data_IF_407240716358
#
_entry.id   IF_407240716358
#
_cell.length_a   1.000
_cell.length_b   1.000
_cell.length_c   1.000
_cell.angle_alpha   90.00
_cell.angle_beta   90.00
_cell.angle_gamma   90.00
#
_symmetry.space_group_name_H-M   'P 1'
#
loop_
_entity.id
_entity.type
_entity.pdbx_description
1 polymer ?
#
# COMPACT_ATOMS: atom_id res chain seq x y z
N UNK A 1 -61.31 -33.16 -24.20
CA UNK A 1 -61.17 -31.61 -24.45
C UNK A 1 -59.90 -31.37 -23.96
N UNK A 2 -59.12 -31.66 -25.14
CA UNK A 2 -58.58 -30.51 -26.24
C UNK A 2 -57.99 -29.77 -25.80
N UNK A 3 -56.84 -28.96 -25.86
CA UNK A 3 -55.60 -29.14 -26.97
C UNK A 3 -54.13 -29.17 -26.56
N UNK A 4 -53.32 -29.36 -26.64
CA UNK A 4 -51.94 -29.31 -27.56
C UNK A 4 -51.30 -27.92 -27.09
N UNK A 5 -49.75 -27.60 -27.09
CA UNK A 5 -48.59 -28.23 -27.76
C UNK A 5 -47.78 -27.84 -27.38
N UNK A 6 -46.51 -28.39 -27.68
CA UNK A 6 -45.09 -28.24 -28.17
C UNK A 6 -44.68 -27.00 -28.85
N UNK A 7 -43.61 -26.86 -28.57
CA UNK A 7 -43.06 -26.22 -29.70
C UNK A 7 -41.55 -25.77 -29.37
N UNK A 8 -40.54 -26.64 -29.68
CA UNK A 8 -39.29 -26.04 -29.95
C UNK A 8 -38.45 -25.48 -31.02
N UNK A 9 -37.41 -24.60 -30.77
CA UNK A 9 -36.30 -23.82 -32.13
C UNK A 9 -35.08 -23.76 -31.89
N UNK A 10 -35.00 -24.65 -32.63
CA UNK A 10 -33.40 -24.90 -33.54
C UNK A 10 -32.92 -23.22 -34.30
N UNK A 11 -32.42 -23.15 -34.44
CA UNK A 11 -31.69 -21.90 -35.02
C UNK A 11 -30.20 -21.97 -35.51
N UNK A 12 -29.63 -23.28 -36.30
CA UNK A 12 -28.21 -23.16 -36.94
C UNK A 12 -28.22 -21.73 -37.87
N UNK A 13 -27.29 -21.14 -38.21
CA UNK A 13 -26.21 -21.14 -39.34
C UNK A 13 -24.86 -20.57 -39.08
N UNK A 14 -24.16 -21.28 -39.93
CA UNK A 14 -22.64 -21.12 -40.93
C UNK A 14 -22.06 -19.92 -40.67
N UNK A 15 -20.53 -19.36 -40.55
CA UNK A 15 -19.52 -20.21 -41.39
C UNK A 15 -19.44 -19.21 -42.48
N UNK A 16 -18.16 -18.63 -41.87
CA UNK A 16 -17.72 -17.79 -43.49
C UNK A 16 -15.94 -17.98 -43.39
N UNK A 17 -15.90 -18.77 -43.91
CA UNK A 17 -13.74 -18.26 -43.89
C UNK A 17 -13.62 -17.34 -45.12
N UNK A 18 -12.01 -16.78 -44.75
CA UNK A 18 -11.54 -16.33 -45.80
C UNK A 18 -10.10 -16.08 -45.41
N UNK A 19 -9.43 -17.09 -46.38
CA UNK A 19 -7.74 -17.03 -46.72
C UNK A 19 -7.52 -15.66 -47.03
N UNK A 20 -6.03 -15.62 -46.76
CA UNK A 20 -5.00 -14.56 -47.42
C UNK A 20 -3.99 -14.71 -47.62
N UNK A 21 -3.33 -15.49 -48.65
CA UNK A 21 -2.08 -15.64 -49.48
C UNK A 21 -1.28 -14.23 -48.96
N UNK A 22 0.09 -14.40 -48.81
CA UNK A 22 1.04 -13.41 -49.75
C UNK A 22 1.53 -12.30 -51.03
N UNK A 23 2.50 -11.32 -50.82
CA UNK A 23 3.97 -12.08 -51.43
C UNK A 23 4.92 -11.11 -50.76
N UNK A 24 6.19 -12.07 -50.30
CA UNK A 24 7.33 -12.19 -50.58
C UNK A 24 7.79 -10.96 -51.47
N UNK A 25 8.87 -10.49 -50.60
CA UNK A 25 10.28 -9.39 -50.98
C UNK A 25 11.05 -9.80 -50.33
N UNK A 26 12.58 -10.41 -51.04
CA UNK A 26 13.67 -10.70 -50.83
C UNK A 26 14.53 -9.11 -51.01
N UNK A 27 15.60 -8.78 -50.14
CA UNK A 27 16.53 -8.29 -50.42
C UNK A 27 17.77 -9.01 -49.92
N UNK A 28 19.23 -8.89 -50.42
CA UNK A 28 20.20 -9.63 -50.23
C UNK A 28 20.82 -8.30 -49.97
N UNK A 29 21.91 -8.50 -48.64
CA UNK A 29 23.00 -7.42 -48.91
C UNK A 29 24.08 -8.28 -47.80
N UNK A 30 25.05 -7.71 -48.09
CA UNK A 30 26.48 -8.99 -47.89
C UNK A 30 26.49 -9.35 -46.31
N UNK A 31 26.86 -10.41 -46.36
CA UNK A 31 27.89 -11.09 -45.21
C UNK A 31 29.48 -10.81 -45.62
N UNK A 32 29.67 -9.45 -44.38
CA UNK A 32 31.22 -9.56 -44.13
C UNK A 32 31.51 -10.46 -42.93
N UNK A 33 31.74 -11.34 -43.20
CA UNK A 33 32.44 -12.39 -42.26
C UNK A 33 34.24 -11.47 -41.57
N UNK A 34 33.92 -11.36 -40.48
CA UNK A 34 34.35 -11.04 -38.83
C UNK A 34 34.26 -12.05 -38.28
N UNK A 35 35.72 -12.70 -38.10
CA UNK A 35 36.22 -13.06 -37.39
C UNK A 35 36.95 -13.00 -36.32
N UNK A 36 35.78 -12.61 -35.64
CA UNK A 36 36.37 -12.44 -33.80
C UNK A 36 36.05 -13.47 -32.87
N UNK A 37 37.16 -13.89 -32.19
CA UNK A 37 37.53 -14.64 -31.40
C UNK A 37 35.94 -15.11 -30.31
N UNK A 38 35.78 -16.64 -30.20
CA UNK A 38 35.09 -17.15 -28.99
C UNK A 38 35.37 -17.02 -28.19
N UNK A 39 35.54 -16.11 -27.37
CA UNK A 39 35.86 -16.09 -25.27
C UNK A 39 34.63 -16.43 -25.13
N UNK A 40 34.11 -17.68 -25.06
CA UNK A 40 33.08 -18.62 -24.07
C UNK A 40 33.41 -18.27 -23.15
N UNK A 41 33.07 -16.55 -22.43
CA UNK A 41 32.59 -16.60 -20.81
C UNK A 41 31.77 -17.17 -20.21
N UNK A 42 31.82 -18.49 -20.13
CA UNK A 42 31.17 -19.35 -18.97
C UNK A 42 31.31 -18.42 -17.44
N UNK A 43 30.15 -17.55 -17.50
CA UNK A 43 29.74 -17.03 -16.30
C UNK A 43 29.04 -15.91 -16.30
N UNK A 44 27.50 -16.91 -16.48
CA UNK A 44 26.18 -16.36 -16.06
C UNK A 44 25.06 -17.68 -15.78
N UNK A 45 26.16 -17.88 -14.46
CA UNK A 45 25.40 -18.94 -13.02
C UNK A 45 24.82 -18.51 -12.05
N UNK A 46 23.45 -18.47 -11.65
CA UNK A 46 22.74 -17.88 -10.84
C UNK A 46 22.87 -16.81 -9.79
N UNK A 47 22.53 -15.59 -10.26
CA UNK A 47 22.16 -14.69 -9.25
C UNK A 47 20.57 -14.49 -9.01
N UNK A 48 20.14 -15.71 -9.64
CA UNK A 48 18.24 -16.02 -9.15
C UNK A 48 18.39 -16.31 -7.95
N UNK A 49 18.72 -16.92 -7.09
CA UNK A 49 17.88 -17.68 -5.65
C UNK A 49 18.47 -16.87 -4.38
N UNK A 50 18.35 -15.71 -4.74
CA UNK A 50 18.22 -14.49 -3.78
C UNK A 50 16.96 -13.80 -3.81
N UNK A 51 16.46 -13.41 -4.99
CA UNK A 51 14.99 -13.05 -4.98
C UNK A 51 14.14 -14.01 -4.10
N UNK A 52 13.73 -14.88 -4.80
CA UNK A 52 12.85 -16.03 -4.47
C UNK A 52 12.95 -16.21 -3.45
N UNK A 53 13.86 -16.45 -2.48
CA UNK A 53 13.93 -16.66 -0.86
C UNK A 53 13.70 -15.86 -0.05
N UNK A 54 14.09 -14.42 -0.65
CA UNK A 54 13.18 -13.27 0.12
C UNK A 54 11.73 -13.29 0.27
N UNK A 55 11.25 -13.41 -1.44
CA UNK A 55 9.98 -13.51 -1.24
C UNK A 55 9.17 -14.50 -0.75
N UNK A 56 9.82 -15.80 -0.75
CA UNK A 56 9.05 -16.96 0.52
C UNK A 56 9.62 -16.54 1.88
N UNK A 57 10.66 -16.47 2.33
CA UNK A 57 10.70 -15.70 3.50
C UNK A 57 9.83 -15.08 3.93
N UNK A 58 9.33 -13.23 3.17
CA UNK A 58 8.43 -12.37 3.51
C UNK A 58 6.78 -13.00 3.86
N UNK A 59 6.24 -13.94 2.43
CA UNK A 59 5.26 -14.73 2.34
C UNK A 59 4.89 -15.49 3.86
N UNK A 60 5.76 -16.05 4.56
CA UNK A 60 6.21 -16.93 5.63
C UNK A 60 6.27 -16.26 6.63
N UNK A 61 6.82 -15.10 6.69
CA UNK A 61 6.32 -13.95 8.10
C UNK A 61 5.63 -13.34 8.04
N UNK A 62 4.49 -12.97 7.05
CA UNK A 62 3.31 -12.38 7.17
C UNK A 62 2.40 -13.09 7.76
N UNK A 63 2.25 -14.88 6.80
CA UNK A 63 1.64 -15.40 7.51
C UNK A 63 1.27 -16.31 8.61
N UNK A 64 2.68 -16.20 9.37
CA UNK A 64 3.05 -16.80 10.71
C UNK A 64 2.67 -15.47 11.57
N UNK A 65 3.38 -13.97 11.30
CA UNK A 65 2.66 -13.07 12.05
C UNK A 65 0.69 -12.40 12.11
N UNK A 66 0.33 -13.24 10.91
CA UNK A 66 -1.20 -13.20 11.00
C UNK A 66 -1.96 -14.23 12.03
N UNK A 67 -0.86 -15.64 12.23
CA UNK A 67 -1.32 -16.63 12.82
C UNK A 67 -0.56 -16.72 14.17
N UNK A 68 0.60 -16.36 14.53
CA UNK A 68 0.98 -16.31 15.94
C UNK A 68 1.05 -14.79 16.64
N UNK A 69 -0.11 -14.19 16.66
CA UNK A 69 -0.73 -13.07 17.53
C UNK A 69 -1.29 -13.60 18.84
N UNK A 70 -1.22 -15.05 19.18
CA UNK A 70 -0.98 -15.65 20.62
C UNK A 70 -0.12 -16.61 20.65
N UNK A 71 0.40 -16.43 22.14
CA UNK A 71 1.27 -17.53 22.70
C UNK A 71 2.09 -18.81 22.55
N UNK A 72 2.88 -18.59 21.85
CA UNK A 72 4.19 -19.66 21.95
C UNK A 72 4.10 -20.85 20.81
N UNK A 73 3.12 -20.64 19.90
CA UNK A 73 2.77 -21.42 18.90
C UNK A 73 3.33 -21.85 17.77
N UNK A 74 3.84 -23.38 18.09
CA UNK A 74 4.39 -23.88 16.79
C UNK A 74 3.24 -24.03 15.49
N UNK A 75 3.59 -24.12 14.25
CA UNK A 75 2.47 -24.32 13.32
C UNK A 75 2.70 -25.51 12.31
N UNK A 76 1.46 -26.48 12.36
CA UNK A 76 2.07 -27.45 11.21
C UNK A 76 0.87 -27.41 10.45
N UNK A 77 1.69 -27.21 9.26
CA UNK A 77 1.06 -26.84 7.85
C UNK A 77 0.80 -28.64 7.52
N UNK A 78 -0.53 -28.66 6.38
CA UNK A 78 -0.99 -29.00 5.76
C UNK A 78 -0.31 -30.70 5.15
N UNK A 79 1.06 -30.03 4.96
CA UNK A 79 1.85 -30.93 4.29
C UNK A 79 2.86 -31.82 5.94
N UNK A 80 2.07 -31.57 7.17
CA UNK A 80 2.88 -32.42 7.98
C UNK A 80 4.05 -31.58 8.65
N UNK A 81 4.69 -30.64 7.84
CA UNK A 81 5.79 -29.80 8.66
C UNK A 81 5.18 -28.97 9.55
N UNK A 82 6.33 -29.22 10.84
CA UNK A 82 5.99 -28.04 11.96
C UNK A 82 6.84 -26.91 11.65
N UNK A 83 6.46 -25.56 11.38
CA UNK A 83 7.16 -24.57 11.70
C UNK A 83 6.83 -24.02 13.07
N UNK A 84 8.51 -23.45 13.56
CA UNK A 84 8.77 -23.10 14.88
C UNK A 84 8.69 -21.32 14.57
N UNK A 85 8.42 -20.42 15.61
CA UNK A 85 8.26 -19.16 14.96
C UNK A 85 10.03 -18.83 15.41
N UNK A 86 10.41 -19.53 16.51
CA UNK A 86 12.32 -19.16 16.13
C UNK A 86 13.10 -19.49 14.65
N UNK A 87 12.36 -21.04 13.94
CA UNK A 87 12.85 -20.50 13.03
C UNK A 87 12.56 -19.58 11.38
N UNK A 88 11.80 -19.48 11.47
CA UNK A 88 10.94 -18.49 11.00
C UNK A 88 11.72 -16.89 11.24
N UNK A 89 11.80 -16.44 12.47
CA UNK A 89 12.62 -15.23 12.53
C UNK A 89 14.27 -15.75 12.18
N UNK A 90 14.68 -16.31 12.38
CA UNK A 90 15.87 -16.48 11.65
C UNK A 90 16.15 -16.75 10.31
N UNK A 91 15.27 -16.81 9.78
CA UNK A 91 14.92 -17.37 7.78
C UNK A 91 14.76 -15.92 7.73
N UNK A 92 14.20 -14.47 8.43
CA UNK A 92 14.00 -13.49 7.93
C UNK A 92 15.00 -12.79 8.25
N UNK A 93 15.85 -12.68 9.51
CA UNK A 93 16.70 -12.21 9.96
C UNK A 93 18.05 -12.27 8.79
N UNK A 94 18.02 -13.91 8.29
CA UNK A 94 19.02 -14.49 7.26
C UNK A 94 18.98 -13.87 6.39
N UNK A 95 17.34 -14.00 5.46
CA UNK A 95 17.29 -12.90 4.47
C UNK A 95 17.48 -11.80 3.92
N UNK A 96 17.67 -10.80 4.77
CA UNK A 96 18.17 -9.58 5.21
C UNK A 96 19.23 -8.99 5.89
N UNK A 97 19.95 -10.20 5.91
CA UNK A 97 21.37 -9.99 6.67
C UNK A 97 21.51 -9.23 8.13
N UNK A 98 20.49 -9.64 8.73
CA UNK A 98 20.64 -8.79 10.34
C UNK A 98 20.73 -9.87 11.11
N UNK A 99 21.63 -9.84 12.16
CA UNK A 99 22.40 -10.99 13.32
C UNK A 99 20.57 -10.58 14.21
N UNK A 100 20.06 -11.93 14.18
CA UNK A 100 19.25 -12.29 14.82
C UNK A 100 19.58 -12.44 16.47
N UNK A 101 19.24 -11.25 17.18
CA UNK A 101 19.36 -10.91 18.83
C UNK A 101 18.46 -11.96 19.80
N UNK A 102 18.51 -13.08 20.26
CA UNK A 102 17.22 -13.91 20.72
C UNK A 102 16.40 -13.19 21.90
N UNK A 103 15.63 -13.06 21.14
CA UNK A 103 14.34 -11.93 22.32
C UNK A 103 13.92 -11.21 21.60
N UNK A 104 14.99 -10.23 20.84
CA UNK A 104 14.29 -9.11 19.84
C UNK A 104 12.74 -9.43 19.35
N UNK A 105 12.81 -10.22 18.62
CA UNK A 105 11.00 -10.65 18.27
C UNK A 105 9.89 -10.22 19.20
N UNK A 106 10.72 -10.95 20.59
CA UNK A 106 9.69 -11.35 21.82
C UNK A 106 9.36 -10.15 22.22
N UNK A 107 10.22 -9.10 22.16
CA UNK A 107 10.38 -7.73 22.27
C UNK A 107 8.99 -7.06 21.68
N UNK A 108 9.83 -7.31 20.01
CA UNK A 108 8.70 -6.59 19.64
C UNK A 108 7.21 -7.06 19.42
N UNK A 109 7.13 -8.38 19.60
CA UNK A 109 5.63 -9.24 19.38
C UNK A 109 5.48 -8.35 21.08
N UNK A 110 5.75 -8.57 21.83
CA UNK A 110 5.02 -8.10 23.18
C UNK A 110 4.82 -6.73 23.23
N UNK A 111 5.46 -6.00 22.43
CA UNK A 111 5.02 -4.52 22.51
C UNK A 111 3.96 -4.34 21.36
N UNK A 112 3.87 -5.01 19.90
CA UNK A 112 3.07 -5.41 19.30
C UNK A 112 1.69 -5.85 19.24
N UNK A 113 1.89 -6.60 20.76
CA UNK A 113 0.64 -7.72 21.89
C UNK A 113 -0.29 -6.04 21.98
N UNK A 114 -1.31 -6.33 21.41
CA UNK A 114 -2.48 -5.30 22.40
C UNK A 114 -2.08 -5.50 23.99
N UNK A 115 -1.54 -4.77 24.69
CA UNK A 115 -1.53 -4.42 25.38
C UNK A 115 -3.17 -5.44 26.21
N UNK A 116 -2.45 -6.58 27.74
CA UNK A 116 -3.69 -7.37 27.69
C UNK A 116 -4.30 -6.33 28.56
N UNK A 117 -5.13 -5.99 28.65
CA UNK A 117 -6.61 -5.18 29.09
C UNK A 117 -6.72 -6.78 29.83
N UNK A 118 -7.03 -6.12 31.23
CA UNK A 118 -7.02 -7.65 32.57
C UNK A 118 -8.45 -8.44 32.04
N UNK A 119 -8.18 -9.47 31.23
CA UNK A 119 -8.96 -10.13 30.79
C UNK A 119 -9.67 -11.12 32.03
N UNK A 120 -10.86 -10.31 32.55
CA UNK A 120 -11.88 -10.84 33.68
C UNK A 120 -12.76 -12.17 32.81
N UNK A 121 -12.04 -13.46 33.33
CA UNK A 121 -12.26 -14.37 32.58
C UNK A 121 -13.55 -15.34 33.70
N UNK A 122 -14.56 -14.89 33.00
CA UNK A 122 -15.87 -15.14 34.36
C UNK A 122 -16.82 -14.68 33.29
N UNK A 123 -17.43 -16.09 32.42
CA UNK A 123 -18.98 -16.52 31.72
C UNK A 123 -19.30 -15.50 30.68
N UNK A 124 -19.81 -15.76 29.69
CA UNK A 124 -20.63 -15.74 29.04
C UNK A 124 -19.99 -15.07 26.99
N UNK A 125 -19.68 -15.64 26.31
CA UNK A 125 -19.76 -14.85 24.75
C UNK A 125 -21.37 -14.33 24.90
N UNK A 126 -21.31 -13.34 25.78
CA UNK A 126 -22.59 -11.71 25.35
C UNK A 126 -21.42 -10.80 24.70
N UNK A 127 -22.14 -10.87 23.39
CA UNK A 127 -21.88 -9.53 22.65
C UNK A 127 -21.45 -8.39 23.29
N UNK A 128 -20.29 -8.32 23.15
CA UNK A 128 -19.87 -6.68 24.11
C UNK A 128 -20.91 -5.78 23.48
N UNK A 129 -21.66 -5.23 23.97
CA UNK A 129 -23.18 -3.72 23.74
C UNK A 129 -21.92 -2.74 24.40
N UNK A 130 -20.69 -2.82 23.94
CA UNK A 130 -19.84 -2.22 23.70
C UNK A 130 -20.46 -0.89 23.66
N UNK A 131 -20.98 0.45 24.25
CA UNK A 131 -21.71 1.76 24.14
C UNK A 131 -21.88 2.14 22.74
N UNK A 132 -21.24 1.89 21.94
CA UNK A 132 -20.90 2.27 20.13
C UNK A 132 -22.84 2.38 19.78
N UNK A 133 -23.82 2.67 20.13
CA UNK A 133 -25.14 3.24 19.35
C UNK A 133 -24.56 4.59 19.20
N UNK A 134 -24.20 4.81 17.87
CA UNK A 134 -24.08 6.17 16.96
C UNK A 134 -24.98 6.70 16.69
N UNK A 135 -26.45 5.82 17.15
CA UNK A 135 -27.53 6.56 16.57
C UNK A 135 -28.08 7.42 17.79
N UNK A 136 -27.47 6.77 19.51
CA UNK A 136 -28.02 7.20 20.84
C UNK A 136 -26.64 9.23 20.85
N UNK A 137 -25.34 8.86 19.89
CA UNK A 137 -25.01 9.56 20.31
C UNK A 137 -25.50 10.74 19.26
N UNK A 138 -26.19 10.69 18.56
CA UNK A 138 -26.49 11.85 17.18
C UNK A 138 -26.99 13.29 17.92
N UNK A 139 -26.37 14.29 17.69
CA UNK A 139 -27.76 15.52 17.72
C UNK A 139 -28.48 15.52 16.95
N UNK A 140 -29.90 16.45 17.43
CA UNK A 140 -31.21 16.73 16.84
C UNK A 140 -30.66 17.32 15.74
N UNK A 141 -31.32 17.26 14.57
CA UNK A 141 -30.52 17.89 13.04
C UNK A 141 -29.66 17.31 12.80
N UNK A 142 -28.78 16.56 13.39
CA UNK A 142 -27.26 16.24 12.30
C UNK A 142 -28.16 15.22 11.07
N UNK A 143 -27.22 15.13 9.90
CA UNK A 143 -27.79 14.79 9.19
C UNK A 143 -27.06 13.02 9.07
N UNK A 144 -27.32 11.61 8.73
CA UNK A 144 -26.94 10.77 9.09
C UNK A 144 -27.01 9.89 7.74
N UNK A 145 -25.85 8.90 7.24
CA UNK A 145 -26.17 8.17 6.36
C UNK A 145 -26.00 6.61 6.81
N UNK A 146 -26.36 5.34 6.54
CA UNK A 146 -25.78 4.14 6.72
C UNK A 146 -25.13 3.35 5.66
N UNK A 147 -23.99 3.04 6.01
CA UNK A 147 -22.99 2.34 4.58
C UNK A 147 -23.24 0.60 5.46
N UNK A 148 -23.61 0.13 4.63
CA UNK A 148 -23.96 -1.55 4.53
C UNK A 148 -22.87 -2.27 4.15
N UNK A 149 -22.55 -3.28 4.84
CA UNK A 149 -21.36 -4.33 4.34
C UNK A 149 -21.67 -4.65 2.68
N UNK A 150 -22.66 -4.91 2.46
CA UNK A 150 -23.10 -5.55 0.52
C UNK A 150 -22.83 -4.50 -0.11
N UNK A 151 -22.44 -2.50 0.64
CA UNK A 151 -22.08 -1.73 -1.12
C UNK A 151 -20.99 -2.12 -1.19
N UNK A 152 -20.77 -1.66 -2.47
CA UNK A 152 -19.15 -2.07 -2.99
C UNK A 152 -17.71 -1.36 -2.26
N UNK A 153 -18.16 -0.06 -2.05
CA UNK A 153 -17.33 1.10 -1.74
C UNK A 153 -17.16 1.06 0.08
N UNK A 154 -18.40 0.72 0.53
CA UNK A 154 -18.38 1.03 1.88
C UNK A 154 -17.38 0.69 2.48
N UNK A 155 -16.73 -0.22 2.58
CA UNK A 155 -15.43 -0.81 3.52
C UNK A 155 -14.33 0.62 3.36
N UNK A 156 -14.22 0.76 2.38
CA UNK A 156 -13.38 2.20 2.06
C UNK A 156 -13.51 3.12 2.19
N UNK A 157 -14.65 3.39 2.59
CA UNK A 157 -15.07 4.78 3.26
C UNK A 157 -15.01 5.05 4.22
N UNK A 158 -15.14 3.64 4.89
CA UNK A 158 -15.20 3.50 6.67
C UNK A 158 -13.69 3.41 6.76
N UNK A 159 -13.19 2.76 6.20
CA UNK A 159 -11.37 2.55 6.63
C UNK A 159 -10.94 4.25 6.32
N UNK A 160 -10.91 4.92 5.26
CA UNK A 160 -10.58 6.31 4.97
C UNK A 160 -10.97 7.14 6.42
N UNK A 161 -12.49 6.79 6.62
CA UNK A 161 -12.87 7.56 7.74
C UNK A 161 -11.96 7.30 9.24
N UNK A 162 -11.68 6.35 9.58
CA UNK A 162 -11.67 5.79 10.80
C UNK A 162 -9.71 6.13 10.72
N UNK A 163 -8.69 5.90 9.40
CA UNK A 163 -7.38 6.67 9.05
C UNK A 163 -7.40 7.46 9.56
N UNK A 164 -8.48 9.01 9.04
CA UNK A 164 -8.41 10.13 8.97
C UNK A 164 -8.30 10.69 10.95
N UNK A 165 -9.85 10.04 11.12
CA UNK A 165 -10.20 10.18 12.79
C UNK A 165 -8.79 10.04 13.48
N UNK A 166 -8.31 8.85 13.54
CA UNK A 166 -6.90 8.77 14.23
C UNK A 166 -5.26 9.63 13.99
N UNK A 167 -5.45 9.85 12.44
CA UNK A 167 -4.62 11.03 12.24
C UNK A 167 -4.83 12.54 12.98
N UNK A 168 -6.16 12.76 13.37
CA UNK A 168 -6.73 13.95 13.61
C UNK A 168 -6.36 14.45 15.49
N UNK A 169 -5.72 12.86 15.74
CA UNK A 169 -5.56 12.68 17.59
C UNK A 169 -7.04 12.26 17.42
N UNK A 170 -8.17 11.58 17.15
CA UNK A 170 -9.23 11.18 17.71
C UNK A 170 -8.89 9.94 18.16
N UNK A 171 -10.05 9.82 19.48
CA UNK A 171 -9.66 8.46 20.13
C UNK A 171 -9.29 7.42 19.50
N UNK A 172 -8.12 6.23 19.32
CA UNK A 172 -7.51 5.48 19.00
C UNK A 172 -8.72 4.18 18.98
N UNK A 173 -9.12 3.85 20.02
CA UNK A 173 -10.07 2.75 20.03
C UNK A 173 -11.04 2.53 19.38
N UNK A 174 -11.84 3.69 19.13
CA UNK A 174 -12.66 3.88 17.71
C UNK A 174 -12.49 4.13 16.75
N UNK A 175 -11.15 4.78 16.49
CA UNK A 175 -10.69 4.04 14.73
C UNK A 175 -9.97 2.89 14.71
N UNK A 176 -9.81 1.98 15.69
CA UNK A 176 -9.22 1.21 15.41
C UNK A 176 -10.69 -0.13 15.19
N UNK A 177 -11.67 0.35 16.34
CA UNK A 177 -13.00 -0.19 15.72
C UNK A 177 -13.52 -0.35 14.75
N UNK A 178 -13.29 1.16 13.85
CA UNK A 178 -13.47 1.70 12.59
C UNK A 178 -12.83 0.61 11.58
N UNK A 179 -11.76 0.23 11.65
CA UNK A 179 -10.75 -0.11 10.67
C UNK A 179 -11.59 -2.09 11.21
N UNK A 180 -11.75 -2.46 11.98
CA UNK A 180 -12.39 -3.94 12.47
C UNK A 180 -13.48 -4.07 11.48
N UNK A 181 -14.37 -3.14 11.54
CA UNK A 181 -15.46 -2.95 10.86
C UNK A 181 -15.23 -2.90 9.36
N UNK A 182 -14.63 -2.01 8.91
CA UNK A 182 -14.46 -2.00 7.60
C UNK A 182 -13.79 -3.24 6.61
N UNK A 183 -12.91 -4.00 8.04
CA UNK A 183 -12.17 -5.60 7.23
C UNK A 183 -13.59 -6.73 7.11
N UNK A 184 -14.42 -6.16 8.50
CA UNK A 184 -15.96 -7.56 8.49
C UNK A 184 -16.67 -6.91 6.93
N UNK A 185 -16.73 -5.85 6.74
CA UNK A 185 -17.42 -5.60 5.74
C UNK A 185 -16.90 -6.11 4.29
N UNK A 186 -15.50 -5.79 4.08
CA UNK A 186 -14.61 -6.41 2.84
C UNK A 186 -14.99 -7.55 2.67
N UNK A 187 -15.04 -8.66 3.71
CA UNK A 187 -14.91 -9.90 3.99
C UNK A 187 -16.25 -10.55 3.74
N UNK A 188 -17.37 -9.45 3.80
CA UNK A 188 -18.85 -9.87 3.48
C UNK A 188 -19.05 -9.89 2.32
N UNK A 189 -18.65 -8.49 1.81
CA UNK A 189 -18.79 -8.00 0.65
C UNK A 189 -18.09 -8.84 -0.51
N UNK A 190 -17.10 -10.16 -0.35
CA UNK A 190 -15.96 -10.73 -1.05
C UNK A 190 -17.06 -12.31 -1.15
N UNK A 191 -18.08 -12.54 -0.62
CA UNK A 191 -18.80 -13.52 -1.17
C UNK A 191 -19.67 -12.90 -1.99
N UNK A 192 -19.98 -13.96 -2.80
CA UNK A 192 -20.89 -13.02 -4.27
C UNK A 192 -22.53 -13.65 -3.81
N UNK A 193 -22.91 -14.31 -3.09
CA UNK A 193 -24.20 -15.05 -2.04
C UNK A 193 -24.45 -14.01 -1.38
N UNK A 194 -23.86 -12.65 -0.81
CA UNK A 194 -24.41 -11.46 0.34
C UNK A 194 -24.24 -10.39 -0.96
N UNK A 195 -24.10 -10.86 -1.90
CA UNK A 195 -24.00 -9.22 -3.39
C UNK A 195 -25.82 -9.22 -3.68
N UNK A 196 -26.31 -8.12 -2.87
CA UNK A 196 -28.26 -8.46 -3.16
C UNK A 196 -28.32 -8.42 -4.92
N UNK A 197 -29.60 -9.21 -5.02
CA UNK A 197 -29.46 -8.63 -6.83
C UNK A 197 -29.75 -7.23 -7.56
N UNK A 198 -30.16 -6.45 -6.40
CA UNK A 198 -30.41 -5.03 -6.44
C UNK A 198 -29.10 -4.13 -6.55
N UNK A 199 -28.03 -4.59 -5.52
CA UNK A 199 -26.64 -3.90 -5.83
C UNK A 199 -26.12 -3.53 -7.10
N UNK A 200 -26.13 -2.20 -7.37
CA UNK A 200 -25.38 -1.93 -8.80
C UNK A 200 -24.24 -2.63 -8.55
N UNK A 201 -23.87 -3.02 -9.83
CA UNK A 201 -22.22 -3.89 -10.29
C UNK A 201 -21.16 -2.34 -9.28
N UNK A 202 -20.15 -3.19 -8.68
CA UNK A 202 -19.10 -2.34 -8.33
C UNK A 202 -18.33 -1.10 -9.54
N UNK A 203 -18.60 -2.21 -10.78
CA UNK A 203 -18.06 -1.75 -12.23
C UNK A 203 -18.40 -0.19 -12.56
N UNK A 204 -19.96 0.22 -12.00
CA UNK A 204 -20.40 1.25 -12.28
C UNK A 204 -20.14 2.48 -11.51
N UNK A 205 -19.50 2.06 -10.51
CA UNK A 205 -18.55 3.35 -9.79
C UNK A 205 -17.49 3.28 -10.28
N UNK A 206 -17.38 4.89 -10.32
CA UNK A 206 -15.69 4.77 -10.38
C UNK A 206 -15.09 4.78 -9.68
N UNK A 207 -13.87 4.16 -9.26
CA UNK A 207 -13.21 3.49 -8.37
C UNK A 207 -12.40 4.88 -8.40
N UNK A 208 -12.95 4.84 -6.34
CA UNK A 208 -11.90 5.91 -5.39
C UNK A 208 -10.37 5.79 -5.34
N UNK A 209 -10.15 4.57 -5.88
CA UNK A 209 -8.67 4.00 -5.93
C UNK A 209 -7.45 4.92 -7.05
N UNK A 210 -7.81 5.17 -8.28
CA UNK A 210 -7.28 5.21 -9.22
C UNK A 210 -6.44 6.59 -9.41
N UNK A 211 -7.64 7.68 -9.62
CA UNK A 211 -7.57 8.67 -10.19
C UNK A 211 -7.04 9.80 -9.14
N UNK A 212 -7.49 9.70 -7.52
CA UNK A 212 -6.92 9.96 -6.44
C UNK A 212 -5.90 9.72 -6.14
N UNK A 213 -5.13 8.71 -6.02
CA UNK A 213 -3.76 8.10 -5.75
C UNK A 213 -3.07 8.69 -6.60
N UNK A 214 -3.28 8.20 -7.92
CA UNK A 214 -2.59 9.23 -9.34
C UNK A 214 -2.01 10.36 -9.50
N UNK A 215 -3.12 11.54 -8.61
CA UNK A 215 -2.69 12.70 -8.62
C UNK A 215 -1.80 13.07 -7.76
N UNK A 216 -2.19 12.36 -6.39
CA UNK A 216 -1.13 12.27 -5.13
C UNK A 216 -0.21 12.34 -5.57
N UNK A 217 0.40 10.83 -6.82
CA UNK A 217 1.47 10.61 -7.18
C UNK A 217 2.43 11.20 -8.00
N UNK A 218 1.45 12.35 -8.83
CA UNK A 218 1.98 13.57 -9.87
C UNK A 218 2.30 14.21 -8.83
N UNK A 219 1.63 14.60 -7.76
CA UNK A 219 1.93 15.78 -6.65
C UNK A 219 3.21 15.66 -6.57
N UNK A 220 4.62 16.72 -7.14
CA UNK A 220 6.07 16.63 -6.49
C UNK A 220 6.31 17.22 -5.19
N UNK A 221 6.91 16.30 -4.66
CA UNK A 221 7.31 17.06 -3.05
C UNK A 221 8.72 17.77 -3.12
N UNK A 222 8.88 18.60 -2.23
CA UNK A 222 10.44 19.08 -2.21
C UNK A 222 10.90 18.72 -0.60
N UNK A 223 11.74 18.18 -0.26
CA UNK A 223 12.57 17.97 0.93
C UNK A 223 13.49 19.17 1.49
N UNK A 224 12.47 19.57 2.98
CA UNK A 224 13.62 20.69 3.54
C UNK A 224 14.50 20.34 4.71
N UNK A 225 15.53 20.83 4.39
CA UNK A 225 16.36 20.55 5.76
C UNK A 225 16.57 21.00 7.33
N UNK A 226 15.99 21.38 7.97
CA UNK A 226 15.93 21.96 9.45
C UNK A 226 17.17 22.29 9.87
N UNK A 227 18.45 20.84 9.37
CA UNK A 227 19.77 21.15 9.62
C UNK A 227 20.30 22.10 8.94
N UNK A 228 20.12 22.03 7.49
CA UNK A 228 20.90 23.25 6.73
C UNK A 228 20.44 24.48 6.21
N UNK A 229 18.97 24.87 6.92
CA UNK A 229 18.25 25.73 6.36
C UNK A 229 17.98 26.16 4.90
N UNK A 230 18.03 24.93 3.84
CA UNK A 230 17.82 24.70 3.09
C UNK A 230 17.18 23.63 1.98
N UNK A 231 16.48 23.86 0.95
CA UNK A 231 16.36 22.61 0.48
C UNK A 231 17.19 22.09 -0.29
N UNK A 232 16.68 20.21 -0.48
CA UNK A 232 17.00 18.76 -0.87
C UNK A 232 17.69 18.94 -2.17
N UNK A 233 18.83 19.36 -3.00
CA UNK A 233 18.84 19.60 -4.35
C UNK A 233 18.76 18.65 -5.27
N UNK A 234 18.60 18.60 -6.13
CA UNK A 234 18.12 17.24 -7.48
C UNK A 234 19.33 16.36 -7.09
N UNK A 235 18.83 14.89 -8.16
CA UNK A 235 19.12 13.95 -7.80
C UNK A 235 19.65 13.50 -6.66
N UNK A 236 19.08 13.71 -5.29
CA UNK A 236 19.76 13.43 -3.75
C UNK A 236 20.96 14.06 -3.45
N UNK A 237 21.22 14.87 -4.37
CA UNK A 237 22.62 16.04 -4.16
C UNK A 237 22.69 17.53 -3.53
N UNK A 238 23.14 17.88 -2.28
CA UNK A 238 23.55 19.03 -2.17
C UNK A 238 22.25 19.58 -1.09
N UNK A 239 22.31 21.23 -1.06
CA UNK A 239 21.20 21.65 -0.66
C UNK A 239 21.78 23.34 -1.39
N UNK A 240 20.44 23.78 -1.59
CA UNK A 240 20.23 24.77 -2.18
C UNK A 240 19.07 25.73 -1.68
N UNK A 241 19.32 26.83 -0.93
CA UNK A 241 18.13 28.27 -1.03
C UNK A 241 17.17 28.40 -1.83
N UNK A 242 17.21 27.88 -3.07
CA UNK A 242 16.23 28.51 -3.86
C UNK A 242 15.60 27.56 -4.47
N UNK A 243 14.41 27.44 -4.08
CA UNK A 243 12.93 26.53 -4.58
C UNK A 243 13.35 26.01 -5.96
N UNK A 244 13.29 26.99 -6.70
CA UNK A 244 13.25 26.19 -8.43
C UNK A 244 14.66 25.82 -8.99
N UNK A 245 15.26 25.19 -7.91
CA UNK A 245 17.46 24.34 -8.04
C UNK A 245 16.65 22.98 -7.10
N UNK A 246 15.72 23.19 -5.86
CA UNK A 246 15.46 22.44 -5.77
C UNK A 246 15.42 20.69 -6.67
N UNK A 247 15.39 19.25 -5.69
CA UNK A 247 14.83 18.19 -6.23
C UNK A 247 13.28 18.10 -6.27
N UNK A 248 12.48 17.87 -7.02
CA UNK A 248 11.17 17.30 -6.98
C UNK A 248 11.47 15.85 -7.30
N UNK A 249 10.56 15.24 -5.92
CA UNK A 249 10.17 14.22 -5.95
C UNK A 249 9.00 13.52 -5.36
N UNK A 250 8.42 12.16 -5.84
CA UNK A 250 7.63 11.84 -5.62
C UNK A 250 7.31 11.34 -3.83
N UNK A 251 5.79 11.58 -3.71
CA UNK A 251 5.79 11.28 -1.98
C UNK A 251 6.77 9.89 -1.45
N UNK A 252 6.69 9.47 -1.91
CA UNK A 252 7.61 7.75 -1.80
C UNK A 252 9.04 7.99 -1.61
N UNK A 253 9.38 8.44 -2.41
CA UNK A 253 10.43 9.03 -2.34
C UNK A 253 11.10 10.07 -1.35
N UNK A 254 10.03 11.54 -1.48
CA UNK A 254 10.37 12.42 -0.50
C UNK A 254 10.23 11.95 1.37
N UNK A 255 9.54 11.07 1.35
CA UNK A 255 9.63 10.47 2.84
C UNK A 255 10.36 9.18 3.13
N UNK A 256 11.15 8.89 2.19
CA UNK A 256 12.50 7.96 2.40
C UNK A 256 13.82 8.61 2.78
N UNK A 257 14.10 10.10 2.18
CA UNK A 257 14.68 11.46 1.77
C UNK A 257 14.29 11.86 3.17
N UNK A 258 13.47 12.00 3.49
CA UNK A 258 13.16 12.48 5.08
C UNK A 258 13.40 11.46 6.09
N UNK A 259 14.02 10.81 5.90
CA UNK A 259 14.02 9.48 6.98
C UNK A 259 12.72 8.93 7.99
N UNK A 260 11.50 9.58 7.44
CA UNK A 260 10.40 9.29 8.35
C UNK A 260 9.33 8.69 7.63
N UNK A 261 8.50 7.54 7.85
CA UNK A 261 7.23 7.24 7.41
C UNK A 261 6.29 8.06 7.36
N UNK A 262 5.95 8.63 8.15
CA UNK A 262 4.90 9.59 8.78
C UNK A 262 4.45 11.11 8.40
N UNK A 263 6.18 11.85 7.62
CA UNK A 263 6.20 13.15 7.23
C UNK A 263 6.66 13.71 8.51
N UNK A 264 7.54 13.46 9.05
CA UNK A 264 8.83 14.00 9.37
C UNK A 264 8.34 14.11 11.16
N UNK A 265 7.11 14.21 11.27
CA UNK A 265 6.08 14.75 12.68
C UNK A 265 6.38 13.74 13.87
N UNK A 266 6.86 13.24 14.57
CA UNK A 266 7.35 12.25 15.41
C UNK A 266 7.24 12.99 17.25
N UNK A 267 5.66 12.69 17.53
CA UNK A 267 5.81 13.11 19.33
C UNK A 267 6.51 12.97 19.83
N UNK A 268 6.90 13.96 20.53
CA UNK A 268 8.41 13.58 21.37
C UNK A 268 9.56 13.79 20.93
N UNK A 269 10.01 13.68 19.81
CA UNK A 269 11.24 13.15 19.25
C UNK A 269 12.22 14.82 18.74
N UNK A 270 11.44 15.98 18.83
CA UNK A 270 11.75 17.29 18.46
C UNK A 270 11.47 17.58 17.08
N UNK A 271 11.98 18.62 16.83
CA UNK A 271 11.51 19.03 15.37
C UNK A 271 12.97 18.07 14.25
N UNK A 272 12.12 17.32 12.99
CA UNK A 272 12.70 16.50 12.74
C UNK A 272 13.78 17.37 11.48
N UNK A 273 15.14 16.79 11.57
CA UNK A 273 15.83 17.25 10.36
C UNK A 273 15.37 17.35 9.45
N UNK A 274 14.86 16.66 8.36
CA UNK A 274 13.94 16.87 6.84
C UNK A 274 12.43 16.53 7.22
N UNK A 275 12.06 17.85 6.40
CA UNK A 275 10.30 17.64 6.00
C UNK A 275 10.29 17.40 4.63
N UNK A 276 9.37 16.25 4.46
CA UNK A 276 8.72 16.42 2.96
C UNK A 276 7.71 17.30 2.88
N UNK A 277 7.54 18.29 1.90
CA UNK A 277 6.25 19.63 1.74
C UNK A 277 5.73 19.00 0.40
N UNK A 278 4.89 19.10 0.01
CA UNK A 278 4.18 19.43 -1.05
C UNK A 278 4.49 20.47 -2.13
N UNK A 279 5.36 20.59 -3.21
CA UNK A 279 5.87 21.69 -3.98
C UNK A 279 4.82 23.16 -4.06
N UNK A 280 3.55 22.59 -3.93
CA UNK A 280 1.96 23.85 -4.17
C UNK A 280 2.29 24.39 -2.83
N UNK A 281 2.95 23.90 -0.96
CA UNK A 281 2.32 24.49 -0.06
C UNK A 281 4.20 24.80 0.24
N UNK A 282 4.78 24.95 -0.37
CA UNK A 282 6.53 25.01 -0.35
C UNK A 282 6.41 26.52 -0.73
N UNK A 283 6.62 27.22 0.70
CA UNK A 283 7.18 28.88 0.68
C UNK A 283 8.81 29.46 0.48
N UNK A 284 8.67 30.20 -0.35
CA UNK A 284 10.43 30.63 -0.95
C UNK A 284 10.44 31.53 0.24
N UNK A 285 10.91 31.27 0.89
CA UNK A 285 11.32 32.17 2.50
C UNK A 285 12.65 33.07 1.99
N UNK A 286 13.49 32.62 0.83
CA UNK A 286 14.00 33.64 0.07
C UNK A 286 13.94 34.94 -0.90
N UNK A 287 12.72 34.49 -1.18
CA UNK A 287 11.79 35.23 -2.97
C UNK A 287 12.73 36.45 -2.17
N UNK A 288 12.51 37.49 -1.50
CA UNK A 288 13.14 38.66 -1.07
C UNK A 288 14.55 38.83 -1.29
N UNK A 289 15.17 37.79 -0.49
CA UNK A 289 16.80 38.12 -0.82
C UNK A 289 17.25 38.17 -2.73
N UNK A 290 16.72 37.16 -3.18
CA UNK A 290 16.60 36.65 -4.68
C UNK A 290 16.18 38.04 -5.51
N UNK A 291 15.52 38.86 -5.05
CA UNK A 291 15.13 39.84 -6.38
C UNK A 291 16.04 40.99 -5.73
N UNK A 292 16.73 41.13 -4.36
CA UNK A 292 17.36 42.38 -4.19
C UNK A 292 19.19 41.92 -4.47
N UNK A 293 19.43 40.25 -4.66
CA UNK A 293 20.47 40.39 -5.22
C UNK A 293 20.39 40.27 -7.35
N UNK A 294 19.44 39.47 -7.92
CA UNK A 294 19.18 40.13 -9.10
C UNK A 294 19.29 41.16 -9.39
N UNK A 295 18.42 42.44 -8.85
CA UNK A 295 18.93 44.31 -8.70
C UNK A 295 20.24 44.43 -9.13
N UNK A 296 20.94 43.76 -8.39
CA UNK A 296 22.43 44.24 -7.65
C UNK A 296 23.19 43.91 -9.15
N UNK A 297 22.54 42.85 -9.53
CA UNK A 297 23.50 42.13 -10.79
C UNK A 297 23.37 43.25 -12.20
N UNK A 298 21.99 43.57 -12.51
CA UNK A 298 21.52 44.66 -13.58
C UNK A 298 22.08 45.48 -13.91
N UNK A 299 22.71 46.72 -12.60
CA UNK A 299 23.11 47.36 -12.72
C UNK A 299 24.55 47.81 -12.98
N UNK A 300 24.97 47.14 -13.64
CA UNK A 300 26.90 47.67 -14.11
C UNK A 300 26.93 47.21 -15.61
#
# INVERSE_FOLDING_TARGET
MTTQGTEARRGETAGLDAKRDGPVGAADAPQTTDNRENIVTTSEQQAVPVAQEQESALATAFYLLDTLAGEGLSQTCDDGRTIEADDTVHALCSAFYMEPDVGWYRDLAAELAPASLPCKSGEGAGEDKGNHDCLAKRRPGEPMFILLGRDPDAWQIVRAWAARRLNAGGDPEHSLQGMKTANAMREYAADPANRPVSAPDASVYPRLDATQTREAELVAYLVWSNEHKAWWGKDRCGYTKIIANAGRYNRAEALAIAGTRDGGWQLNKGNPDEIAIPEADAVDQYAEITAAQLNARGGA
#
